data_IF_289865975641
#
_entry.id   IF_289865975641
#
_cell.length_a   1.000
_cell.length_b   1.000
_cell.length_c   1.000
_cell.angle_alpha   90.00
_cell.angle_beta   90.00
_cell.angle_gamma   90.00
#
_symmetry.space_group_name_H-M   'P 1'
#
loop_
_entity.id
_entity.type
_entity.pdbx_description
1 polymer ?
#
# COMPACT_ATOMS: atom_id res chain seq x y z
N UNK A 1 2.26 -9.48 0.54
CA UNK A 1 0.45 -8.83 0.87
C UNK A 1 0.20 -8.45 -0.66
N UNK A 2 -1.02 -8.47 -0.68
CA UNK A 2 -2.09 -8.09 -2.25
C UNK A 2 -2.23 -6.35 -1.63
N UNK A 3 -2.11 -5.80 -2.51
CA UNK A 3 -2.10 -4.03 -2.72
C UNK A 3 -1.80 -3.36 -1.54
N UNK A 4 -0.40 -3.97 -1.05
CA UNK A 4 0.45 -3.37 0.31
C UNK A 4 0.19 -1.92 0.88
N UNK A 5 -0.05 -1.38 1.51
CA UNK A 5 0.40 -0.10 2.14
C UNK A 5 2.03 -0.11 2.60
N UNK A 6 3.01 0.83 2.08
CA UNK A 6 2.32 1.65 1.01
C UNK A 6 2.23 1.94 -0.10
N UNK A 7 2.43 0.51 -0.83
CA UNK A 7 2.70 0.75 -2.43
C UNK A 7 1.76 0.09 -3.22
N UNK A 8 0.77 0.08 -2.98
CA UNK A 8 -0.51 -0.61 -3.60
C UNK A 8 0.00 -1.96 -4.59
N UNK A 9 1.00 -2.40 -4.39
CA UNK A 9 1.38 -3.16 -5.08
C UNK A 9 1.27 -4.49 -4.82
N UNK A 10 0.63 -5.93 -5.22
CA UNK A 10 1.06 -7.12 -5.14
C UNK A 10 2.24 -8.14 -4.96
N UNK A 11 2.30 -8.88 -4.48
CA UNK A 11 3.64 -9.64 -4.56
C UNK A 11 3.60 -10.61 -5.54
N UNK A 12 4.57 -10.92 -6.37
CA UNK A 12 4.65 -11.89 -7.20
C UNK A 12 4.51 -13.14 -6.63
N UNK A 13 3.94 -14.44 -7.25
CA UNK A 13 4.13 -15.71 -6.82
C UNK A 13 5.42 -16.11 -6.63
N UNK A 14 6.88 -15.56 -7.32
CA UNK A 14 7.85 -16.11 -6.95
C UNK A 14 8.48 -15.22 -5.77
N UNK A 15 8.08 -13.97 -5.45
CA UNK A 15 8.47 -13.43 -4.01
C UNK A 15 7.79 -13.79 -3.01
N UNK A 16 6.49 -14.49 -2.89
CA UNK A 16 5.83 -15.33 -2.14
C UNK A 16 6.86 -16.53 -1.59
N UNK A 17 7.16 -17.32 -2.95
CA UNK A 17 7.80 -18.63 -2.55
C UNK A 17 9.47 -18.39 -2.09
N UNK A 18 10.01 -17.02 -2.24
CA UNK A 18 11.40 -16.61 -1.73
C UNK A 18 10.90 -16.36 -0.45
N UNK A 19 10.36 -15.72 -0.07
CA UNK A 19 9.81 -15.53 2.20
C UNK A 19 9.41 -17.04 2.52
N UNK A 20 8.83 -18.01 1.20
CA UNK A 20 8.18 -19.31 2.32
C UNK A 20 9.77 -19.88 2.54
N UNK A 21 10.77 -19.61 1.65
CA UNK A 21 12.06 -20.37 1.65
C UNK A 21 13.14 -20.29 2.65
N UNK A 22 13.18 -18.70 3.37
CA UNK A 22 13.89 -18.37 3.75
C UNK A 22 14.41 -18.96 5.39
N UNK A 23 15.56 -18.98 5.43
CA UNK A 23 16.30 -19.62 6.25
C UNK A 23 17.19 -18.60 7.19
N UNK A 24 15.79 -18.07 8.34
CA UNK A 24 16.39 -16.88 9.03
C UNK A 24 17.35 -17.66 10.03
N UNK A 25 18.28 -16.45 10.44
CA UNK A 25 19.20 -16.86 11.80
C UNK A 25 18.80 -16.73 13.19
N UNK A 26 17.89 -16.12 13.26
CA UNK A 26 16.97 -16.37 14.24
C UNK A 26 16.03 -17.20 14.66
N UNK A 27 15.81 -18.39 15.54
CA UNK A 27 15.07 -19.11 15.78
C UNK A 27 13.63 -18.82 15.53
N UNK A 28 13.78 -17.55 16.36
CA UNK A 28 12.24 -16.98 16.61
C UNK A 28 11.62 -16.21 15.29
N UNK A 29 12.46 -16.14 14.68
CA UNK A 29 12.24 -14.92 13.37
C UNK A 29 10.89 -15.49 12.95
N UNK A 30 9.84 -14.19 12.75
CA UNK A 30 8.02 -14.51 12.23
C UNK A 30 8.26 -13.38 10.75
N UNK A 31 7.40 -13.54 10.05
CA UNK A 31 6.73 -13.00 9.31
C UNK A 31 5.31 -12.08 9.78
N UNK A 32 5.24 -11.30 9.91
CA UNK A 32 3.57 -10.79 10.19
C UNK A 32 3.66 -10.10 9.05
N UNK A 33 2.49 -10.98 8.23
CA UNK A 33 1.72 -10.92 6.72
C UNK A 33 0.73 -9.98 6.66
N UNK A 34 0.68 -8.65 6.55
CA UNK A 34 -0.35 -8.01 6.58
C UNK A 34 -0.97 -8.06 5.64
N UNK A 35 -2.29 -8.38 5.13
CA UNK A 35 -3.40 -8.88 3.83
C UNK A 35 -4.51 -8.39 4.24
N UNK A 36 -4.68 -6.75 5.07
CA UNK A 36 -5.72 -5.90 5.02
C UNK A 36 -6.83 -5.55 3.98
N UNK A 37 -5.77 -5.36 2.69
CA UNK A 37 -6.37 -4.82 1.67
C UNK A 37 -6.54 -6.20 0.60
N UNK A 38 -6.54 -7.37 0.61
CA UNK A 38 -6.98 -8.43 -0.14
C UNK A 38 -7.94 -8.40 -0.83
N UNK A 39 -9.45 -7.76 -0.16
CA UNK A 39 -10.54 -7.91 -1.06
C UNK A 39 -10.97 -6.49 -1.66
N UNK A 40 -9.56 -5.48 -1.72
CA UNK A 40 -9.94 -3.88 -2.01
C UNK A 40 -9.68 -3.96 -3.70
N UNK A 41 -10.33 -4.54 -4.33
CA UNK A 41 -10.16 -4.07 -6.02
C UNK A 41 -10.90 -3.13 -6.44
N UNK A 42 -9.94 -2.55 -7.74
CA UNK A 42 -11.28 -1.37 -8.24
C UNK A 42 -11.72 -1.83 -8.96
N UNK A 43 -11.31 -3.46 -9.80
CA UNK A 43 -11.80 -3.76 -10.88
C UNK A 43 -12.23 -5.01 -10.72
N UNK A 44 -13.41 -5.78 -11.44
CA UNK A 44 -13.69 -6.95 -11.14
C UNK A 44 -13.12 -7.83 -11.88
N UNK A 45 -12.63 -7.47 -13.09
CA UNK A 45 -12.24 -8.48 -14.39
C UNK A 45 -10.50 -7.92 -14.28
N UNK A 46 -9.73 -7.64 -13.63
CA UNK A 46 -8.19 -6.71 -13.72
C UNK A 46 -7.73 -6.97 -12.20
N UNK A 47 -8.00 -8.19 -11.41
CA UNK A 47 -7.27 -8.02 -10.30
C UNK A 47 -5.86 -9.04 -10.04
N UNK A 48 -4.99 -8.39 -9.08
CA UNK A 48 -3.82 -8.87 -9.04
C UNK A 48 -4.88 -10.24 -8.21
N UNK A 49 -3.37 -11.56 -8.46
CA UNK A 49 -3.60 -12.77 -7.75
C UNK A 49 -2.01 -12.66 -7.00
N UNK A 50 -2.72 -13.33 -5.69
CA UNK A 50 -1.66 -13.95 -4.84
C UNK A 50 -1.36 -15.20 -4.15
N UNK A 51 -0.73 -15.95 -4.43
CA UNK A 51 -0.64 -17.41 -3.77
C UNK A 51 -0.41 -17.28 -2.10
N UNK A 52 -0.94 -18.48 -1.85
CA UNK A 52 -1.41 -18.53 0.21
C UNK A 52 0.04 -18.77 0.17
N UNK A 53 0.36 -17.36 1.21
CA UNK A 53 1.79 -18.03 1.62
C UNK A 53 2.05 -19.02 3.06
N UNK A 54 0.87 -19.24 3.43
CA UNK A 54 1.00 -20.14 4.55
C UNK A 54 1.35 -22.21 3.96
N UNK A 55 0.32 -21.86 2.58
CA UNK A 55 0.41 -23.24 2.02
C UNK A 55 1.76 -23.08 1.53
N UNK A 56 2.46 -22.13 1.16
CA UNK A 56 4.11 -22.05 0.43
C UNK A 56 5.02 -22.51 1.75
N UNK A 57 4.68 -21.62 2.81
CA UNK A 57 5.46 -22.37 4.02
C UNK A 57 5.47 -23.82 4.34
N UNK A 58 4.13 -24.20 4.57
CA UNK A 58 4.07 -25.60 4.56
C UNK A 58 4.86 -26.16 3.58
N UNK A 59 4.85 -25.99 2.39
CA UNK A 59 5.66 -26.48 1.33
C UNK A 59 7.00 -27.05 1.41
N UNK A 60 7.83 -25.59 2.03
CA UNK A 60 8.45 -25.46 1.90
C UNK A 60 9.63 -25.88 3.49
N UNK A 61 8.72 -26.40 4.36
CA UNK A 61 9.16 -27.02 5.72
C UNK A 61 9.09 -25.85 6.74
N UNK A 62 8.40 -24.77 6.34
CA UNK A 62 8.67 -24.14 7.50
C UNK A 62 7.44 -23.22 8.05
N UNK A 63 6.14 -23.94 8.38
CA UNK A 63 4.50 -24.09 8.58
C UNK A 63 4.81 -22.67 9.61
N UNK A 64 5.31 -22.36 10.40
CA UNK A 64 5.64 -22.26 11.85
C UNK A 64 6.19 -20.23 10.98
N UNK A 65 6.42 -19.93 10.39
CA UNK A 65 6.99 -18.93 10.11
C UNK A 65 6.55 -17.64 9.63
N UNK A 66 4.97 -17.77 9.86
CA UNK A 66 4.07 -16.80 9.57
C UNK A 66 2.79 -16.51 10.16
N UNK A 67 3.03 -15.38 10.51
CA UNK A 67 1.63 -14.92 11.13
C UNK A 67 0.81 -14.02 10.02
N UNK A 68 -0.54 -14.33 9.85
CA UNK A 68 -1.12 -13.86 8.43
C UNK A 68 -2.36 -13.30 9.06
N UNK A 69 -2.91 -11.53 9.00
CA UNK A 69 -3.54 -10.61 9.56
C UNK A 69 -4.35 -10.47 8.33
N UNK A 70 -5.81 -10.27 8.32
CA UNK A 70 -6.24 -9.42 8.05
C UNK A 70 -7.66 -8.70 8.59
N UNK A 71 -8.52 -7.75 8.39
CA UNK A 71 -9.51 -7.07 8.94
C UNK A 71 -10.52 -6.36 8.35
N UNK A 72 -11.73 -6.19 9.25
CA UNK A 72 -12.72 -5.35 8.12
C UNK A 72 -12.62 -3.84 8.44
N UNK A 73 -11.52 -3.82 9.15
CA UNK A 73 -11.54 -1.75 9.57
C UNK A 73 -11.76 -1.44 8.58
N UNK A 74 -11.61 -1.42 7.17
CA UNK A 74 -11.32 -0.71 5.81
C UNK A 74 -12.16 -1.23 4.86
N UNK A 75 -13.24 -2.46 5.88
CA UNK A 75 -14.31 -3.04 4.88
C UNK A 75 -15.91 -2.56 5.25
N UNK A 76 -15.91 -2.57 6.99
CA UNK A 76 -16.93 -1.83 7.26
C UNK A 76 -17.07 -0.26 8.34
N UNK A 77 -16.74 -0.55 9.26
CA UNK A 77 -16.19 0.69 9.87
C UNK A 77 -14.95 0.73 10.88
N UNK A 78 -14.10 1.61 10.73
CA UNK A 78 -13.53 2.24 11.18
C UNK A 78 -13.48 1.78 12.71
N UNK A 79 -13.08 1.80 13.61
CA UNK A 79 -12.94 0.99 15.29
C UNK A 79 -14.05 0.44 15.24
N UNK A 80 -15.02 -0.15 14.88
CA UNK A 80 -15.59 -1.42 14.44
C UNK A 80 -15.81 -2.59 14.07
N UNK A 81 -14.45 -2.72 13.12
CA UNK A 81 -14.16 -4.34 12.70
C UNK A 81 -13.44 -5.05 13.62
N UNK A 82 -13.95 -6.19 12.59
CA UNK A 82 -13.44 -7.62 13.63
C UNK A 82 -11.70 -7.93 12.63
N UNK A 83 -11.16 -8.82 13.08
CA UNK A 83 -9.36 -8.56 12.91
C UNK A 83 -9.67 -10.75 12.79
N UNK A 84 -8.62 -11.50 12.05
CA UNK A 84 -8.59 -12.58 11.76
C UNK A 84 -7.26 -12.75 11.65
N UNK A 85 -6.69 -13.76 11.97
CA UNK A 85 -5.02 -14.29 12.25
C UNK A 85 -5.08 -15.77 11.76
N UNK A 86 -4.57 -15.71 10.76
CA UNK A 86 -4.26 -17.22 10.24
C UNK A 86 -2.47 -17.61 10.57
N UNK A 87 -2.59 -18.94 10.69
CA UNK A 87 -0.78 -19.14 11.05
C UNK A 87 -1.08 -20.81 11.31
N UNK A 88 0.02 -21.44 11.53
CA UNK A 88 0.13 -22.82 11.81
C UNK A 88 -0.76 -23.40 13.18
N UNK A 89 -1.00 -24.10 13.18
CA UNK A 89 -1.03 -25.28 14.46
C UNK A 89 -0.28 -24.72 15.66
N UNK A 90 1.33 -25.02 16.11
CA UNK A 90 1.92 -24.93 16.81
C UNK A 90 2.03 -23.06 17.38
N UNK A 91 1.87 -22.39 16.67
CA UNK A 91 1.54 -20.94 16.48
C UNK A 91 0.51 -20.35 17.09
N UNK A 92 -0.26 -21.16 16.89
CA UNK A 92 -1.96 -20.93 16.93
C UNK A 92 -2.49 -21.09 18.48
N UNK A 93 -1.82 -22.48 19.29
CA UNK A 93 -2.00 -23.00 20.44
C UNK A 93 -0.91 -22.18 21.81
N UNK A 94 0.18 -21.40 20.91
CA UNK A 94 0.53 -20.88 21.71
C UNK A 94 0.17 -19.11 21.83
N UNK A 95 -0.83 -18.57 20.77
CA UNK A 95 -1.55 -17.15 20.72
C UNK A 95 -2.55 -17.40 21.71
N UNK A 96 -3.49 -18.74 21.74
CA UNK A 96 -4.75 -18.53 22.55
C UNK A 96 -4.18 -18.73 23.78
N UNK A 97 -2.64 -18.98 24.32
CA UNK A 97 -2.54 -19.40 25.57
C UNK A 97 -2.45 -17.58 25.80
N UNK A 98 -2.15 -17.30 25.48
CA UNK A 98 -2.20 -15.36 25.75
C UNK A 98 -3.31 -14.93 25.58
N UNK A 99 -4.18 -15.12 24.75
CA UNK A 99 -5.48 -14.48 24.55
C UNK A 99 -6.22 -14.57 25.97
N UNK A 100 -6.22 -15.93 26.37
CA UNK A 100 -7.42 -16.32 27.44
C UNK A 100 -7.17 -15.25 28.53
N UNK A 101 -5.99 -14.36 28.62
CA UNK A 101 -5.74 -13.63 29.54
C UNK A 101 -5.81 -12.26 29.11
N UNK A 102 -5.51 -11.90 28.13
CA UNK A 102 -5.85 -10.58 27.10
C UNK A 102 -7.54 -10.29 26.98
N UNK A 103 -7.91 -11.67 27.00
CA UNK A 103 -9.12 -11.03 26.57
C UNK A 103 -10.15 -12.20 26.39
N UNK A 104 -10.81 -12.74 27.53
CA UNK A 104 -11.10 -14.02 27.89
C UNK A 104 -12.68 -14.29 27.12
N UNK A 105 -13.06 -13.11 26.01
CA UNK A 105 -13.78 -12.82 24.60
C UNK A 105 -14.07 -11.86 24.03
N UNK A 106 -13.81 -12.01 22.80
CA UNK A 106 -14.38 -11.54 21.93
C UNK A 106 -15.50 -10.72 21.46
N UNK A 107 -15.68 -9.49 21.20
CA UNK A 107 -17.37 -8.94 21.23
C UNK A 107 -18.28 -9.49 20.28
N UNK A 108 -18.70 -10.51 20.18
CA UNK A 108 -19.70 -11.17 19.78
C UNK A 108 -21.14 -10.74 18.85
N UNK A 109 -21.01 -9.34 19.72
CA UNK A 109 -22.07 -8.83 19.20
C UNK A 109 -21.77 -7.69 18.12
N UNK A 110 -20.94 -6.89 17.74
CA UNK A 110 -19.88 -7.03 16.58
C UNK A 110 -19.94 -7.96 15.46
N UNK A 111 -19.29 -9.39 15.88
CA UNK A 111 -19.58 -10.36 14.92
C UNK A 111 -20.73 -10.83 14.85
N UNK A 112 -21.70 -10.87 15.44
CA UNK A 112 -23.02 -10.76 14.64
C UNK A 112 -23.45 -9.54 14.20
N UNK A 113 -23.15 -8.69 14.35
CA UNK A 113 -23.76 -7.45 13.42
C UNK A 113 -22.75 -7.46 11.94
N UNK A 114 -21.68 -8.03 11.97
CA UNK A 114 -20.74 -8.67 10.63
C UNK A 114 -21.66 -9.41 9.76
N UNK A 115 -21.94 -10.63 10.48
CA UNK A 115 -22.55 -11.83 9.99
C UNK A 115 -23.95 -11.50 9.43
N UNK A 116 -24.67 -10.67 10.12
CA UNK A 116 -26.25 -10.15 9.54
C UNK A 116 -26.08 -9.14 8.45
N UNK A 117 -25.03 -8.56 8.43
CA UNK A 117 -25.01 -7.57 7.54
C UNK A 117 -24.44 -8.02 6.08
N UNK A 118 -23.31 -9.13 6.56
CA UNK A 118 -22.76 -9.31 4.78
C UNK A 118 -23.74 -10.81 4.35
N UNK A 119 -24.32 -11.72 5.31
CA UNK A 119 -24.76 -12.85 5.51
C UNK A 119 -23.70 -14.05 5.06
N UNK A 120 -22.60 -13.88 3.89
CA UNK A 120 -21.62 -14.88 3.63
C UNK A 120 -20.91 -14.03 2.84
N UNK A 121 -19.88 -14.44 2.07
CA UNK A 121 -18.91 -14.22 1.25
C UNK A 121 -19.09 -13.19 0.07
N UNK A 122 -20.31 -13.95 -0.66
CA UNK A 122 -21.08 -13.26 -1.34
C UNK A 122 -21.04 -11.78 -1.38
N UNK A 123 -22.23 -11.87 -0.24
CA UNK A 123 -22.47 -10.08 0.36
C UNK A 123 -21.77 -9.37 0.83
N UNK A 124 -20.30 -9.85 1.28
CA UNK A 124 -19.10 -8.85 1.29
C UNK A 124 -18.44 -8.65 0.05
N UNK A 125 -18.15 -9.32 -1.05
CA UNK A 125 -17.66 -9.01 -2.70
C UNK A 125 -19.04 -7.85 -2.76
N UNK A 126 -20.44 -8.20 -2.95
CA UNK A 126 -21.05 -7.25 -3.70
C UNK A 126 -20.85 -5.72 -2.49
N UNK A 127 -20.63 -5.82 -1.07
CA UNK A 127 -20.04 -4.59 -0.90
C UNK A 127 -19.16 -3.84 -1.24
N UNK A 128 -18.23 -4.76 -1.28
CA UNK A 128 -16.42 -4.26 -2.14
C UNK A 128 -16.58 -3.69 -3.39
N UNK A 129 -17.70 -4.18 -4.33
CA UNK A 129 -18.16 -3.64 -5.41
C UNK A 129 -18.09 -2.19 -5.29
N UNK A 130 -19.03 -2.07 -4.13
CA UNK A 130 -19.56 -0.62 -4.05
C UNK A 130 -18.26 0.35 -3.70
N UNK A 131 -17.32 -0.47 -2.90
CA UNK A 131 -16.27 0.35 -2.77
C UNK A 131 -15.65 0.62 -3.92
N UNK A 132 -15.29 -0.47 -4.70
CA UNK A 132 -14.58 -0.41 -6.05
C UNK A 132 -14.97 0.94 -6.65
N UNK A 133 -16.50 1.02 -6.75
CA UNK A 133 -17.11 2.49 -7.99
C UNK A 133 -16.79 3.93 -7.25
N UNK A 134 -16.61 3.67 -5.73
CA UNK A 134 -16.56 4.58 -5.18
C UNK A 134 -14.80 5.45 -5.53
N UNK A 135 -13.54 4.07 -5.41
CA UNK A 135 -12.68 4.55 -5.32
C UNK A 135 -12.00 4.83 -6.48
N UNK A 136 -12.45 3.30 -7.58
CA UNK A 136 -11.73 3.57 -8.95
C UNK A 136 -11.69 5.36 -9.73
N UNK A 137 -12.21 5.69 -10.06
CA UNK A 137 -12.46 6.96 -10.11
C UNK A 137 -11.66 8.01 -10.11
N UNK A 138 -11.33 7.81 -8.81
CA UNK A 138 -10.19 8.61 -8.02
C UNK A 138 -9.03 8.12 -8.28
N UNK A 139 -9.03 6.64 -8.42
CA UNK A 139 -7.40 6.74 -8.86
C UNK A 139 -7.20 6.50 -10.21
N UNK A 140 -8.00 6.44 -11.09
CA UNK A 140 -8.28 6.60 -12.56
C UNK A 140 -7.38 8.38 -12.90
N UNK A 141 -8.19 8.94 -12.31
CA UNK A 141 -8.05 10.73 -12.21
C UNK A 141 -6.31 10.91 -11.38
N UNK A 142 -5.90 10.11 -10.23
CA UNK A 142 -4.43 10.78 -10.38
C UNK A 142 -3.55 9.77 -11.53
N UNK A 143 -3.79 8.73 -11.75
CA UNK A 143 -2.72 8.10 -12.92
C UNK A 143 -2.97 9.29 -14.09
N UNK A 144 -4.08 9.50 -14.44
CA UNK A 144 -3.97 10.52 -15.53
C UNK A 144 -3.47 11.83 -15.29
N UNK A 145 -3.61 12.71 -14.11
CA UNK A 145 -3.28 13.58 -14.11
C UNK A 145 -1.29 13.57 -13.96
N UNK A 146 -1.25 12.40 -13.11
CA UNK A 146 0.26 12.42 -12.78
C UNK A 146 1.29 11.97 -13.90
N UNK A 147 0.53 11.68 -15.27
CA UNK A 147 0.79 10.86 -16.53
C UNK A 147 1.25 12.11 -17.27
N UNK A 148 -0.19 13.23 -17.17
CA UNK A 148 -0.24 14.08 -17.79
C UNK A 148 0.56 15.32 -17.42
N UNK A 149 0.81 15.87 -16.20
CA UNK A 149 1.52 16.51 -15.76
C UNK A 149 3.32 16.54 -15.27
N UNK A 150 3.43 15.56 -15.13
CA UNK A 150 4.86 14.84 -14.77
C UNK A 150 5.42 13.60 -16.01
N UNK A 151 4.36 12.75 -16.59
CA UNK A 151 4.96 11.95 -17.62
C UNK A 151 5.99 12.17 -18.52
N UNK A 152 7.43 11.13 -18.13
CA UNK A 152 8.41 11.97 -19.51
C UNK A 152 9.44 12.69 -19.29
N UNK A 153 8.87 13.35 -17.62
CA UNK A 153 9.69 14.20 -17.51
C UNK A 153 11.17 13.86 -16.72
N UNK A 154 11.38 12.60 -16.17
CA UNK A 154 12.48 12.34 -15.17
C UNK A 154 12.76 12.19 -14.06
N UNK A 155 11.20 13.08 -13.65
CA UNK A 155 11.74 13.50 -12.04
C UNK A 155 10.96 13.03 -11.18
N UNK A 156 10.03 11.77 -11.51
CA UNK A 156 9.22 11.21 -10.67
C UNK A 156 8.83 9.85 -11.09
N UNK A 157 8.67 8.80 -10.33
CA UNK A 157 7.49 7.64 -10.91
C UNK A 157 6.82 7.24 -9.85
N UNK A 158 5.63 6.72 -10.16
CA UNK A 158 4.63 5.99 -9.49
C UNK A 158 3.84 4.58 -9.54
N UNK A 159 3.20 4.17 -8.45
CA UNK A 159 2.34 2.94 -8.76
C UNK A 159 0.94 3.06 -9.68
N UNK A 160 0.95 2.28 -10.25
CA UNK A 160 -0.37 2.26 -10.93
C UNK A 160 -1.03 0.76 -10.45
N UNK A 161 -1.71 1.23 -9.08
CA UNK A 161 -2.01 -0.46 -8.65
C UNK A 161 -3.60 -0.67 -9.05
N UNK A 162 -3.70 -1.34 -8.66
CA UNK A 162 -5.40 -2.79 -9.37
C UNK A 162 -6.44 -2.98 -8.15
N UNK A 163 -5.73 -2.11 -6.95
CA UNK A 163 -6.65 -1.76 -5.65
C UNK A 163 -5.62 -1.58 -4.03
N UNK A 164 -6.18 -1.91 -3.45
CA UNK A 164 -5.76 -0.93 -2.05
C UNK A 164 -6.54 0.77 -1.94
N UNK A 165 -5.63 0.99 -1.31
CA UNK A 165 -6.04 2.51 -0.63
C UNK A 165 -4.91 3.72 -1.18
N UNK A 166 -3.70 3.08 -1.40
CA UNK A 166 -2.16 4.14 -2.22
C UNK A 166 -1.92 4.10 -2.84
N UNK A 167 -1.40 5.11 -3.67
CA UNK A 167 -0.35 5.13 -5.10
C UNK A 167 1.07 5.53 -4.54
N UNK A 168 2.07 4.88 -4.22
CA UNK A 168 3.04 5.26 -4.04
C UNK A 168 3.99 6.70 -4.94
N UNK A 169 4.55 7.32 -4.52
CA UNK A 169 5.11 8.54 -5.07
C UNK A 169 6.76 8.27 -5.12
N UNK A 170 7.49 8.22 -5.95
CA UNK A 170 9.24 8.43 -5.78
C UNK A 170 9.54 9.63 -6.89
N UNK A 171 9.37 10.78 -5.93
CA UNK A 171 10.46 11.90 -6.74
C UNK A 171 11.79 11.79 -6.65
N UNK A 172 12.71 12.50 -7.14
CA UNK A 172 14.09 12.95 -6.93
C UNK A 172 14.54 12.86 -5.88
N UNK A 173 15.69 11.94 -5.75
CA UNK A 173 16.04 12.06 -4.25
C UNK A 173 16.52 13.15 -3.72
N UNK A 174 16.42 13.56 -1.77
CA UNK A 174 16.05 15.00 -1.11
C UNK A 174 14.89 15.52 -1.41
N UNK A 175 14.04 14.94 -2.19
CA UNK A 175 12.91 16.22 -2.51
C UNK A 175 11.61 15.53 -1.59
N UNK A 176 11.12 14.72 -1.24
CA UNK A 176 9.95 14.31 -0.69
C UNK A 176 9.77 15.54 0.17
N UNK A 177 10.38 15.58 1.35
CA UNK A 177 10.18 16.56 2.46
C UNK A 177 9.61 17.83 2.00
N UNK A 178 10.57 18.33 0.68
CA UNK A 178 10.38 20.00 0.26
C UNK A 178 9.01 20.35 -0.48
N UNK A 179 8.90 18.50 -1.14
CA UNK A 179 7.83 18.81 -1.77
C UNK A 179 6.61 19.02 -0.57
N UNK A 180 6.39 18.00 0.15
CA UNK A 180 5.46 17.89 0.93
C UNK A 180 4.82 19.37 1.81
N UNK A 181 5.96 19.83 2.66
CA UNK A 181 6.16 21.08 2.88
C UNK A 181 5.65 22.15 2.17
N UNK A 182 6.40 22.45 0.79
CA UNK A 182 5.10 22.95 -0.30
C UNK A 182 3.96 23.16 -0.60
N UNK A 183 3.56 21.81 -0.59
CA UNK A 183 1.60 21.89 -0.54
C UNK A 183 1.34 21.90 0.71
N UNK A 184 2.05 21.65 2.08
CA UNK A 184 1.19 22.29 2.93
C UNK A 184 1.14 23.73 3.10
N UNK A 185 2.09 24.30 2.91
CA UNK A 185 2.37 26.12 2.36
C UNK A 185 0.79 26.27 1.70
N UNK A 186 0.55 25.83 0.55
CA UNK A 186 -0.93 26.07 -0.19
C UNK A 186 -1.88 25.78 0.35
N UNK A 187 -2.03 24.61 1.56
CA UNK A 187 -3.24 23.93 2.24
C UNK A 187 -3.23 23.00 1.67
N UNK A 188 -2.79 21.97 0.81
CA UNK A 188 -2.37 20.75 0.60
C UNK A 188 -2.28 20.07 1.46
N UNK A 189 -2.80 19.51 2.69
CA UNK A 189 -2.33 18.53 3.34
C UNK A 189 -2.33 17.18 3.08
N UNK A 190 -1.08 16.77 3.08
CA UNK A 190 -0.70 14.94 2.92
C UNK A 190 0.25 14.32 3.83
N UNK A 191 0.34 13.05 4.25
CA UNK A 191 0.84 12.50 5.10
C UNK A 191 2.58 12.92 4.92
N UNK A 192 2.98 12.60 5.93
CA UNK A 192 4.52 13.28 5.92
C UNK A 192 5.27 12.21 5.16
N UNK A 193 6.55 13.04 4.15
CA UNK A 193 7.11 12.21 3.84
C UNK A 193 8.04 11.38 4.77
N UNK A 194 8.60 10.06 4.28
CA UNK A 194 9.36 9.28 5.04
C UNK A 194 8.62 8.63 6.55
N UNK A 195 7.09 8.99 6.19
CA UNK A 195 6.45 8.11 7.37
C UNK A 195 5.92 6.64 6.55
N UNK A 196 6.02 6.50 5.60
CA UNK A 196 6.22 4.92 5.08
C UNK A 196 7.41 4.39 5.26
N UNK A 197 8.02 4.60 6.23
CA UNK A 197 9.68 3.58 6.54
C UNK A 197 9.47 3.24 7.89
N UNK A 198 10.33 2.59 8.49
CA UNK A 198 11.09 2.58 9.82
C UNK A 198 11.17 3.86 10.76
N UNK A 199 11.55 3.78 11.49
CA UNK A 199 11.25 5.76 11.87
C UNK A 199 11.36 6.66 11.40
N UNK A 200 10.34 6.64 10.83
CA UNK A 200 10.34 7.76 9.83
C UNK A 200 11.33 8.16 8.96
N UNK A 201 12.54 7.08 8.75
CA UNK A 201 13.32 7.74 7.70
C UNK A 201 13.71 7.28 6.63
N UNK A 202 13.15 7.54 5.30
CA UNK A 202 13.83 7.37 4.20
C UNK A 202 14.90 7.78 4.11
N UNK A 203 15.80 6.80 3.43
CA UNK A 203 16.90 6.97 3.19
C UNK A 203 17.16 8.06 1.86
N UNK A 204 16.18 8.10 1.05
CA UNK A 204 16.54 8.89 -0.39
C UNK A 204 15.77 9.91 0.16
N UNK A 205 15.20 10.19 0.97
CA UNK A 205 13.79 11.09 1.14
C UNK A 205 13.02 11.75 -0.66
N UNK A 206 12.91 10.89 -1.12
CA UNK A 206 12.13 10.77 -2.50
C UNK A 206 10.49 9.82 -2.13
N UNK A 207 10.10 9.31 -1.19
CA UNK A 207 8.78 8.85 -1.14
C UNK A 207 7.81 9.58 -0.63
N UNK A 208 6.42 9.74 -1.31
CA UNK A 208 5.12 10.22 -0.74
C UNK A 208 4.03 9.39 -1.15
N UNK A 209 3.39 9.19 -0.25
CA UNK A 209 2.29 7.96 -0.12
C UNK A 209 0.74 8.78 -0.44
N UNK A 210 0.16 8.96 -1.50
CA UNK A 210 -1.00 9.02 -1.57
C UNK A 210 -1.93 8.30 -1.78
N UNK A 211 -3.34 8.90 -0.86
CA UNK A 211 -4.18 8.33 -0.46
C UNK A 211 -5.13 9.16 -0.83
N UNK A 212 -6.02 8.71 -1.76
CA UNK A 212 -7.35 9.64 -2.66
C UNK A 212 -8.46 9.39 -1.75
N UNK A 213 -8.79 8.48 -1.14
CA UNK A 213 -9.73 7.83 -0.27
C UNK A 213 -10.92 8.81 0.37
N UNK A 214 -10.46 10.06 1.18
CA UNK A 214 -11.32 10.91 1.67
C UNK A 214 -11.77 12.08 0.62
N UNK A 215 -11.13 12.82 -0.08
CA UNK A 215 -11.68 14.03 -0.61
C UNK A 215 -12.21 13.59 -1.35
N UNK A 216 -13.62 14.53 -2.12
CA UNK A 216 -14.73 14.28 -2.83
C UNK A 216 -13.65 14.03 -4.26
N UNK A 217 -13.97 13.87 -5.85
CA UNK A 217 -13.07 13.56 -6.87
C UNK A 217 -12.74 14.80 -7.31
N UNK A 218 -13.30 15.63 -7.44
CA UNK A 218 -13.62 17.21 -8.10
C UNK A 218 -12.00 17.74 -7.22
N UNK A 219 -12.12 17.42 -5.73
CA UNK A 219 -11.09 18.46 -4.64
C UNK A 219 -10.22 17.76 -5.02
N UNK A 220 -9.55 15.92 -5.08
CA UNK A 220 -8.57 15.43 -5.45
C UNK A 220 -7.89 15.78 -6.91
N UNK A 221 -8.89 15.99 -7.91
CA UNK A 221 -8.08 16.68 -9.20
C UNK A 221 -7.43 18.03 -8.79
N UNK A 222 -8.00 18.80 -8.38
CA UNK A 222 -7.35 20.35 -7.99
C UNK A 222 -6.44 19.76 -7.30
N UNK A 223 -6.43 18.85 -5.82
CA UNK A 223 -4.93 18.82 -5.01
C UNK A 223 -4.26 17.98 -5.87
N UNK A 224 -4.37 17.21 -6.68
CA UNK A 224 -3.47 16.36 -7.45
C UNK A 224 -2.61 17.07 -8.72
N UNK A 225 -3.24 18.21 -9.58
CA UNK A 225 -2.52 19.57 -10.48
C UNK A 225 -1.82 20.29 -9.40
N UNK A 226 -2.46 20.88 -8.31
CA UNK A 226 -1.58 21.53 -7.19
C UNK A 226 0.16 20.98 -6.72
N UNK A 227 -0.38 19.15 -6.67
CA UNK A 227 0.80 18.43 -6.01
C UNK A 227 2.02 18.28 -7.22
N UNK A 228 1.39 18.09 -8.51
CA UNK A 228 2.14 18.06 -9.59
C UNK A 228 3.09 19.60 -9.79
N UNK A 229 2.36 20.65 -9.73
CA UNK A 229 3.09 21.72 -9.82
C UNK A 229 4.22 22.03 -8.66
N UNK A 230 3.50 21.64 -7.26
CA UNK A 230 4.88 21.67 -6.34
C UNK A 230 6.15 20.68 -6.35
N UNK A 231 5.87 19.24 -7.27
CA UNK A 231 6.81 18.50 -7.87
C UNK A 231 7.89 19.06 -8.56
N UNK A 232 6.97 19.65 -9.54
CA UNK A 232 8.10 20.49 -10.56
C UNK A 232 9.03 21.35 -10.26
N UNK A 233 8.48 22.41 -9.18
CA UNK A 233 9.11 23.32 -8.84
C UNK A 233 10.23 22.77 -8.34
N UNK A 234 9.86 21.61 -7.26
CA UNK A 234 11.16 21.92 -6.17
C UNK A 234 12.11 20.44 -7.21
N UNK A 235 11.59 20.15 -8.02
CA UNK A 235 12.82 19.37 -8.59
C UNK A 235 13.65 20.47 -9.78
N UNK A 236 13.03 21.38 -10.11
CA UNK A 236 13.91 22.31 -10.80
C UNK A 236 14.78 22.96 -9.50
N UNK A 237 13.98 23.53 -8.06
CA UNK A 237 15.50 23.64 -7.88
C UNK A 237 16.21 22.90 -7.70
N UNK A 238 15.79 21.83 -7.26
CA UNK A 238 17.06 20.55 -7.11
C UNK A 238 18.19 20.07 -8.35
N UNK A 239 17.64 20.36 -9.68
CA UNK A 239 18.31 20.50 -10.69
C UNK A 239 19.56 21.70 -10.48
N UNK A 240 19.15 22.92 -10.75
CA UNK A 240 19.67 24.20 -10.31
C UNK A 240 20.29 24.00 -9.11
N UNK A 241 20.62 23.34 -8.02
CA UNK A 241 21.15 23.49 -6.91
C UNK A 241 22.47 22.36 -7.63
N UNK A 242 21.88 20.61 -8.54
CA UNK A 242 23.19 19.83 -8.58
C UNK A 242 23.69 20.64 -9.22
N UNK A 243 23.40 21.33 -10.89
CA UNK A 243 24.02 22.10 -11.72
C UNK A 243 25.53 23.06 -11.16
N UNK A 244 24.83 24.04 -9.85
CA UNK A 244 25.61 24.90 -9.27
C UNK A 244 27.11 24.24 -8.91
N UNK A 245 26.82 22.85 -8.04
CA UNK A 245 27.78 22.19 -7.36
C UNK A 245 28.49 21.47 -8.46
N UNK A 246 28.34 21.56 -10.10
CA UNK A 246 29.20 20.44 -10.68
C UNK A 246 29.20 19.22 -10.99
N UNK A 247 27.55 18.72 -10.30
CA UNK A 247 27.01 17.43 -10.38
C UNK A 247 26.58 17.33 -11.78
N UNK A 248 26.98 16.88 -12.90
CA UNK A 248 26.44 16.91 -13.77
C UNK A 248 25.99 15.73 -13.78
N UNK A 249 24.19 15.56 -13.60
CA UNK A 249 23.74 14.54 -14.20
C UNK A 249 23.42 14.72 -15.32
N UNK A 250 23.45 13.87 -16.76
CA UNK A 250 22.68 13.55 -17.75
C UNK A 250 21.22 13.22 -17.71
N UNK A 251 19.98 13.60 -18.53
CA UNK A 251 18.73 13.50 -18.05
C UNK A 251 18.99 11.93 -18.33
N UNK A 252 18.36 11.00 -17.77
CA UNK A 252 18.15 9.75 -17.93
C UNK A 252 17.32 9.40 -19.26
N UNK A 253 18.02 9.19 -20.45
CA UNK A 253 16.66 9.06 -21.60
C UNK A 253 15.78 8.16 -20.97
N UNK A 254 14.34 8.17 -21.20
CA UNK A 254 13.55 6.87 -21.49
C UNK A 254 13.31 6.13 -20.00
N UNK A 255 13.14 6.60 -18.99
CA UNK A 255 12.31 5.33 -17.87
C UNK A 255 11.11 4.50 -19.09
N UNK A 256 11.49 3.37 -19.80
CA UNK A 256 10.38 2.84 -20.37
C UNK A 256 9.43 2.03 -19.00
N UNK A 257 8.09 2.72 -19.18
CA UNK A 257 7.31 2.30 -18.56
C UNK A 257 7.28 0.75 -18.93
N UNK A 258 7.93 -0.09 -17.90
CA UNK A 258 7.98 -1.72 -17.22
C UNK A 258 6.30 -1.74 -17.53
N UNK A 259 5.57 -1.94 -18.56
CA UNK A 259 4.80 -2.74 -18.92
C UNK A 259 5.50 -4.15 -18.17
N UNK A 260 4.50 -4.93 -16.73
CA UNK A 260 5.29 -6.27 -16.19
C UNK A 260 4.77 -7.37 -17.54
N UNK A 261 5.68 -7.56 -18.19
CA UNK A 261 5.76 -9.20 -18.58
C UNK A 261 6.98 -9.94 -17.48
N UNK A 262 5.88 -10.28 -16.86
CA UNK A 262 6.41 -11.75 -15.89
C UNK A 262 5.29 -12.82 -15.95
N UNK A 263 6.41 -13.66 -17.00
CA UNK A 263 5.54 -14.76 -17.22
C UNK A 263 6.57 -15.68 -15.86
#
# INVERSE_FOLDING_TARGET
PKYANPTGISYSDETVRRFARLKPAAPDFRIYWDNAYGMHHLYDHDQDHLIEILAECKRAGNPDMVYKFSSTSKISFPGSGIAALATSLNNLEDIKKQLQFQTIGHDKVNQLRHVRYFGNIHGMVEHMRKHADSLRPKFEAIQTILNEELGGLGIATWTNPKGGYFVSFDSMDGCAKAIVARCKKIGLVMTGAGATYPYGKDPHDSNIRIAPSYPPLEDLEKAMHLFAVCVKIVSIDKILENRRNGAVEEPAAEAEVKSEEAK
#
